data_IF_251375606776
#
_entry.id   IF_251375606776
#
_cell.length_a   1.000
_cell.length_b   1.000
_cell.length_c   1.000
_cell.angle_alpha   90.00
_cell.angle_beta   90.00
_cell.angle_gamma   90.00
#
_symmetry.space_group_name_H-M   'P 1'
#
loop_
_entity.id
_entity.type
_entity.pdbx_description
1 polymer ?
#
# COMPACT_ATOMS: atom_id res chain seq x y z
N UNK A 1 -7.60 24.79 -12.02
CA UNK A 1 -5.97 23.72 -12.66
C UNK A 1 -5.32 23.55 -11.08
N UNK A 2 -5.50 22.52 -10.86
CA UNK A 2 -5.45 21.94 -9.11
C UNK A 2 -3.96 21.24 -9.88
N UNK A 3 -2.80 21.74 -9.06
CA UNK A 3 -0.97 21.33 -9.47
C UNK A 3 -1.57 19.87 -8.99
N UNK A 4 -1.22 18.89 -9.61
CA UNK A 4 -0.79 17.41 -9.53
C UNK A 4 0.06 17.78 -8.39
N UNK A 5 -0.83 16.79 -7.19
CA UNK A 5 -0.48 16.38 -6.13
C UNK A 5 1.01 15.32 -6.67
N UNK A 6 2.45 16.29 -5.86
CA UNK A 6 3.34 15.84 -6.54
C UNK A 6 3.73 14.46 -5.58
N UNK A 7 3.68 14.31 -3.92
CA UNK A 7 3.98 13.37 -2.98
C UNK A 7 3.13 12.03 -3.07
N UNK A 8 1.63 12.16 -4.10
CA UNK A 8 0.86 11.14 -4.23
C UNK A 8 1.36 10.51 -5.24
N UNK A 9 1.93 11.30 -6.59
CA UNK A 9 2.43 10.79 -7.88
C UNK A 9 3.35 10.04 -7.32
N UNK A 10 4.64 10.56 -6.42
CA UNK A 10 5.71 9.59 -6.56
C UNK A 10 5.52 8.53 -5.42
N UNK A 11 4.71 8.44 -4.52
CA UNK A 11 4.11 7.21 -3.88
C UNK A 11 3.83 5.88 -4.31
N UNK A 12 2.64 6.46 -5.86
CA UNK A 12 2.11 6.14 -6.64
C UNK A 12 3.27 4.83 -7.70
N UNK A 13 3.65 5.86 -7.95
CA UNK A 13 5.03 5.60 -8.90
C UNK A 13 6.22 4.49 -7.84
N UNK A 14 6.56 4.60 -6.82
CA UNK A 14 7.13 3.94 -6.29
C UNK A 14 6.55 2.32 -5.99
N UNK A 15 5.23 2.38 -6.02
CA UNK A 15 4.60 0.82 -5.55
C UNK A 15 4.07 0.31 -6.95
N UNK A 16 4.07 1.14 -7.81
CA UNK A 16 3.70 0.85 -9.74
C UNK A 16 5.12 -0.09 -9.53
N UNK A 17 6.25 -0.07 -8.80
CA UNK A 17 7.64 -0.41 -9.50
C UNK A 17 7.55 -1.64 -8.72
N UNK A 18 6.96 -2.53 -7.69
CA UNK A 18 6.67 -3.39 -7.14
C UNK A 18 6.09 -4.54 -7.74
N UNK A 19 4.43 -3.86 -8.26
CA UNK A 19 3.40 -4.15 -9.52
C UNK A 19 4.08 -4.69 -10.98
N UNK A 20 5.20 -3.70 -11.45
CA UNK A 20 5.99 -3.97 -12.63
C UNK A 20 6.29 -5.45 -12.56
N UNK A 21 7.51 -5.34 -11.22
CA UNK A 21 8.46 -6.79 -10.89
C UNK A 21 7.39 -8.08 -10.77
N UNK A 22 6.15 -8.00 -10.36
CA UNK A 22 5.07 -9.03 -10.46
C UNK A 22 4.62 -9.22 -11.66
N UNK A 23 4.05 -8.77 -12.58
CA UNK A 23 3.76 -8.67 -13.46
C UNK A 23 5.13 -9.35 -14.22
N UNK A 24 6.31 -9.21 -14.38
CA UNK A 24 7.12 -9.75 -15.09
C UNK A 24 7.45 -11.06 -14.34
N UNK A 25 7.24 -11.66 -13.15
CA UNK A 25 7.33 -13.04 -12.46
C UNK A 25 6.31 -13.91 -13.65
N UNK A 26 5.05 -13.11 -12.75
CA UNK A 26 3.78 -14.23 -13.86
C UNK A 26 3.91 -14.18 -15.31
N UNK A 27 4.75 -12.98 -16.02
CA UNK A 27 4.74 -13.21 -17.66
C UNK A 27 5.62 -14.49 -17.52
N UNK A 28 7.00 -14.54 -16.93
CA UNK A 28 7.58 -15.35 -17.15
C UNK A 28 6.64 -17.13 -16.74
N UNK A 29 5.93 -17.21 -15.87
CA UNK A 29 5.54 -18.37 -15.31
C UNK A 29 4.40 -18.97 -16.72
N UNK A 30 3.79 -18.07 -17.09
CA UNK A 30 2.68 -18.11 -18.32
C UNK A 30 3.89 -18.41 -19.48
N UNK A 31 5.10 -18.10 -19.53
CA UNK A 31 6.00 -18.08 -20.71
C UNK A 31 6.68 -20.11 -20.40
N UNK A 32 6.58 -20.22 -19.51
CA UNK A 32 7.20 -21.76 -18.53
C UNK A 32 5.61 -22.56 -18.95
N UNK A 33 5.13 -22.23 -18.96
CA UNK A 33 4.00 -23.36 -19.51
C UNK A 33 3.59 -23.42 -20.67
N UNK A 34 4.64 -22.81 -21.52
CA UNK A 34 4.19 -22.92 -22.77
C UNK A 34 3.24 -23.50 -24.02
N UNK A 35 1.84 -22.35 -23.60
CA UNK A 35 0.53 -22.56 -23.81
C UNK A 35 -0.29 -23.40 -23.03
N UNK A 36 0.08 -24.38 -21.96
CA UNK A 36 -0.90 -25.57 -21.21
C UNK A 36 -1.88 -24.28 -20.57
N UNK A 37 -3.12 -25.06 -20.70
CA UNK A 37 -4.32 -24.61 -20.10
C UNK A 37 -4.23 -24.22 -18.66
N UNK A 38 -3.35 -24.52 -17.87
CA UNK A 38 -2.94 -24.31 -16.57
C UNK A 38 -1.76 -23.75 -16.73
N UNK A 39 -1.50 -22.81 -15.30
CA UNK A 39 -0.08 -22.71 -15.00
C UNK A 39 -0.19 -22.69 -13.64
N UNK A 40 1.03 -23.56 -13.30
CA UNK A 40 0.97 -24.17 -11.95
C UNK A 40 2.41 -23.30 -11.27
N UNK A 41 2.23 -22.54 -10.08
CA UNK A 41 2.66 -21.77 -9.22
C UNK A 41 3.05 -22.81 -8.05
N UNK A 42 4.56 -22.12 -7.25
CA UNK A 42 4.44 -22.64 -6.19
C UNK A 42 3.52 -22.57 -5.22
N UNK A 43 2.84 -22.41 -3.90
CA UNK A 43 2.28 -22.69 -3.26
C UNK A 43 2.74 -20.86 -2.49
N UNK A 44 4.18 -21.30 -1.96
CA UNK A 44 4.79 -19.91 -1.58
C UNK A 44 5.18 -18.47 -2.28
N UNK A 45 4.82 -18.99 -3.26
CA UNK A 45 4.85 -17.98 -4.89
C UNK A 45 3.58 -17.28 -4.84
N UNK A 46 2.70 -18.16 -4.61
CA UNK A 46 1.22 -17.45 -4.67
C UNK A 46 0.78 -16.87 -3.81
N UNK A 47 1.13 -17.13 -2.39
CA UNK A 47 0.89 -16.48 -1.14
C UNK A 47 1.82 -14.79 -0.80
N UNK A 48 2.68 -15.14 -1.63
CA UNK A 48 3.68 -13.69 -1.54
C UNK A 48 2.79 -12.59 -2.76
N UNK A 49 2.60 -13.59 -3.94
CA UNK A 49 1.75 -12.92 -4.90
C UNK A 49 0.48 -11.81 -4.43
N UNK A 50 -0.31 -12.72 -3.42
CA UNK A 50 -1.59 -12.27 -2.90
C UNK A 50 -1.41 -11.05 -1.58
N UNK A 51 -0.18 -11.30 -1.22
CA UNK A 51 0.35 -10.12 -0.02
C UNK A 51 0.50 -8.93 -0.30
N UNK A 52 1.70 -9.27 -1.72
CA UNK A 52 2.11 -7.68 -2.33
C UNK A 52 0.69 -6.88 -3.34
N UNK A 53 -0.05 -7.33 -3.87
CA UNK A 53 -1.17 -7.38 -4.00
C UNK A 53 -2.19 -6.33 -3.22
N UNK A 54 -2.48 -7.21 -1.85
CA UNK A 54 -3.20 -6.45 -0.68
C UNK A 54 -2.35 -5.10 -0.12
N UNK A 55 -0.70 -5.95 -0.18
CA UNK A 55 -0.30 -3.97 0.36
C UNK A 55 -0.32 -3.14 -0.42
N UNK A 56 -0.29 -3.25 -1.89
CA UNK A 56 -0.52 -1.90 -2.81
C UNK A 56 -1.94 -1.64 -2.64
N UNK A 57 -3.38 -2.60 -2.82
CA UNK A 57 -4.30 -1.85 -2.53
C UNK A 57 -4.33 -0.96 -0.97
N UNK A 58 -4.00 -1.50 -0.13
CA UNK A 58 -3.54 -1.24 1.60
C UNK A 58 -3.32 0.24 1.05
N UNK A 59 -2.10 0.47 0.06
CA UNK A 59 -1.09 1.61 0.58
C UNK A 59 -1.85 2.73 -0.34
N UNK A 60 -2.43 2.45 -1.62
CA UNK A 60 -3.64 2.98 -2.86
C UNK A 60 -4.86 3.67 -1.66
N UNK A 61 -5.25 2.86 -1.02
CA UNK A 61 -6.39 3.55 -0.35
C UNK A 61 -6.23 4.20 1.16
N UNK A 62 -4.62 4.34 1.14
CA UNK A 62 -4.28 5.25 2.95
C UNK A 62 -4.09 6.44 2.06
N UNK A 63 -3.43 6.78 0.67
CA UNK A 63 -3.45 8.03 0.08
C UNK A 63 -4.73 8.50 -0.20
N UNK A 64 -5.44 7.78 -1.30
CA UNK A 64 -6.59 8.24 -1.74
C UNK A 64 -7.46 8.92 -0.63
N UNK A 65 -6.80 9.34 0.82
CA UNK A 65 -8.05 9.17 2.04
C UNK A 65 -8.93 8.22 2.50
N UNK A 66 -8.29 7.29 2.63
CA UNK A 66 -8.53 6.57 3.69
C UNK A 66 -8.48 6.94 5.21
N UNK A 67 -9.00 7.55 5.07
CA UNK A 67 -8.53 8.70 6.85
C UNK A 67 -10.34 8.74 7.34
N UNK A 68 -11.01 7.68 7.25
CA UNK A 68 -12.51 7.30 8.10
C UNK A 68 -12.25 6.20 9.07
N UNK A 69 -11.39 5.99 9.40
CA UNK A 69 -11.55 5.27 10.96
C UNK A 69 -9.96 4.81 11.38
N UNK A 70 -9.01 5.39 12.22
CA UNK A 70 -8.62 4.57 13.45
C UNK A 70 -8.52 5.71 14.14
N UNK A 71 -8.23 7.08 14.52
CA UNK A 71 -7.67 7.51 15.31
C UNK A 71 -8.57 9.22 15.20
N UNK A 72 -9.90 8.54 15.67
CA UNK A 72 -10.70 9.47 17.20
C UNK A 72 -9.75 8.97 18.29
N UNK A 73 -8.49 9.10 18.70
CA UNK A 73 -7.93 9.25 19.97
C UNK A 73 -7.62 10.16 20.69
N UNK A 74 -9.18 10.55 21.12
CA UNK A 74 -9.10 11.24 22.67
C UNK A 74 -8.13 12.52 23.13
N UNK A 75 -8.59 13.65 23.07
CA UNK A 75 -7.96 14.87 23.24
C UNK A 75 -7.78 14.91 24.79
N UNK A 76 -6.58 14.67 25.05
CA UNK A 76 -5.89 14.20 26.39
C UNK A 76 -5.42 15.57 26.96
N UNK A 77 -6.43 16.23 28.08
CA UNK A 77 -5.66 17.12 29.01
C UNK A 77 -4.97 18.01 29.28
N UNK A 78 -5.83 19.22 29.23
CA UNK A 78 -4.99 20.52 29.13
C UNK A 78 -4.21 20.30 30.80
N UNK A 79 -3.00 21.23 30.45
CA UNK A 79 -1.63 21.71 31.35
C UNK A 79 -1.75 22.32 32.48
N UNK A 80 -2.46 21.97 33.22
CA UNK A 80 -2.47 22.73 34.51
C UNK A 80 -1.63 23.71 35.16
N UNK A 81 -2.60 25.21 34.41
CA UNK A 81 -1.56 26.04 35.13
C UNK A 81 -1.08 26.43 36.49
N UNK A 82 0.76 26.81 36.63
CA UNK A 82 0.64 26.67 38.46
C UNK A 82 0.89 28.04 38.78
N UNK A 83 -0.45 28.58 39.24
CA UNK A 83 -0.30 30.15 39.76
C UNK A 83 0.87 29.71 40.58
N UNK A 84 1.86 30.88 40.68
CA UNK A 84 3.02 31.16 41.74
C UNK A 84 2.43 31.90 42.59
N UNK A 85 1.97 31.55 44.19
CA UNK A 85 1.88 32.74 45.13
C UNK A 85 2.73 33.58 45.70
N UNK A 86 2.68 34.48 45.56
CA UNK A 86 3.72 35.71 46.25
C UNK A 86 3.11 35.84 47.72
#
# INVERSE_FOLDING_TARGET
>A
MDKPDTGTTKFVHRHLSQLKVLSRLLEHELDASKGSAEVTLDRELFENLLDTVEIFVEDVERENGGRAATVAQKPAAEKPAVTRLN
#
